data_IF_481685963351
#
_entry.id   IF_481685963351
#
_cell.length_a   1.000
_cell.length_b   1.000
_cell.length_c   1.000
_cell.angle_alpha   90.00
_cell.angle_beta   90.00
_cell.angle_gamma   90.00
#
_symmetry.space_group_name_H-M   'P 1'
#
loop_
_entity.id
_entity.type
_entity.pdbx_description
1 polymer ?
#
# COMPACT_ATOMS: atom_id res chain seq x y z
N UNK A 1 7.92 11.47 -9.76
CA UNK A 1 6.87 11.76 -9.37
C UNK A 1 6.17 11.36 -8.77
N UNK A 2 6.34 9.72 -8.54
CA UNK A 2 5.64 9.18 -7.38
C UNK A 2 6.10 9.77 -6.03
N UNK A 3 7.32 10.08 -5.65
CA UNK A 3 7.65 10.68 -4.44
C UNK A 3 6.80 11.61 -4.26
N UNK A 4 7.13 12.92 -5.05
CA UNK A 4 6.12 14.04 -5.08
C UNK A 4 4.81 14.20 -4.77
N UNK A 5 4.31 13.19 -5.39
CA UNK A 5 2.30 13.03 -5.17
C UNK A 5 2.80 12.55 -3.38
N UNK A 6 3.71 11.40 -3.34
CA UNK A 6 3.85 10.87 -1.76
C UNK A 6 3.81 12.10 -0.58
N UNK A 7 4.92 13.10 -0.76
CA UNK A 7 4.79 14.21 -0.01
C UNK A 7 3.48 15.08 -0.23
N UNK A 8 3.10 15.22 -1.35
CA UNK A 8 2.35 16.38 -1.42
C UNK A 8 1.37 15.76 -0.76
N UNK A 9 0.05 14.74 -0.90
CA UNK A 9 -0.79 13.56 0.16
C UNK A 9 -0.15 13.75 1.55
N UNK A 10 1.16 13.34 2.22
CA UNK A 10 1.45 13.67 3.49
C UNK A 10 1.37 15.16 4.02
N UNK A 11 1.71 16.17 3.45
CA UNK A 11 1.96 17.60 3.67
C UNK A 11 0.25 17.89 3.70
N UNK A 12 -1.05 17.57 3.12
CA UNK A 12 -2.44 17.77 2.70
C UNK A 12 -2.81 17.56 4.12
N UNK A 13 -2.30 15.60 4.37
CA UNK A 13 -2.89 15.40 5.66
C UNK A 13 -2.24 15.91 7.14
N UNK A 14 -0.90 15.80 7.32
CA UNK A 14 -0.69 16.73 8.50
C UNK A 14 -1.57 18.13 8.23
N UNK A 15 -1.87 18.97 7.18
CA UNK A 15 -2.66 20.15 7.37
C UNK A 15 -4.08 19.99 7.61
N UNK A 16 -4.99 18.74 7.33
CA UNK A 16 -5.84 18.97 7.63
C UNK A 16 -5.87 18.14 9.19
N UNK A 17 -5.01 17.57 9.75
CA UNK A 17 -4.95 17.38 11.22
C UNK A 17 -4.82 18.70 11.92
N UNK A 18 -3.67 19.92 11.39
CA UNK A 18 -3.38 20.90 12.53
C UNK A 18 -4.85 22.15 12.40
N UNK A 19 -5.60 22.09 10.82
CA UNK A 19 -6.35 23.02 10.73
C UNK A 19 -8.00 22.24 11.44
N UNK A 20 -7.95 21.26 11.60
CA UNK A 20 -9.11 21.10 12.02
C UNK A 20 -8.74 19.47 13.34
N UNK A 21 -8.81 20.21 14.73
CA UNK A 21 -8.45 19.62 15.97
C UNK A 21 -9.61 18.66 16.39
N UNK A 22 -10.98 18.45 15.52
CA UNK A 22 -12.10 17.57 15.58
C UNK A 22 -11.85 16.25 14.37
N UNK A 23 -10.81 16.33 13.83
CA UNK A 23 -10.21 15.74 12.51
C UNK A 23 -11.07 14.07 12.86
N UNK A 24 -11.97 13.42 11.76
CA UNK A 24 -12.63 14.04 10.50
C UNK A 24 -13.73 14.76 10.53
N UNK A 25 -14.34 15.12 11.65
CA UNK A 25 -15.54 15.87 11.38
C UNK A 25 -15.29 17.54 11.87
N UNK A 26 -16.42 17.96 10.55
CA UNK A 26 -16.09 19.67 10.77
C UNK A 26 -14.76 20.34 10.05
N UNK A 27 -14.39 19.69 8.83
CA UNK A 27 -13.08 19.78 8.24
C UNK A 27 -13.16 20.77 7.33
N UNK A 28 -12.53 21.70 7.76
CA UNK A 28 -12.46 23.17 6.50
C UNK A 28 -12.08 23.06 5.34
N UNK A 29 -11.10 21.76 5.33
CA UNK A 29 -9.93 21.91 4.50
C UNK A 29 -11.04 20.52 3.48
N UNK A 30 -11.97 19.97 4.09
CA UNK A 30 -13.08 19.10 3.26
C UNK A 30 -14.14 19.87 2.51
N UNK A 31 -14.55 20.55 3.61
CA UNK A 31 -15.26 21.41 2.93
C UNK A 31 -15.03 22.20 1.61
N UNK A 32 -13.63 22.95 1.58
CA UNK A 32 -12.94 23.65 0.58
C UNK A 32 -12.72 23.00 -0.63
N UNK A 33 -11.49 22.00 -0.33
CA UNK A 33 -11.19 21.11 -1.35
C UNK A 33 -11.49 19.00 -1.46
N UNK A 34 -13.01 19.04 -0.63
CA UNK A 34 -13.58 17.59 -0.91
C UNK A 34 -14.45 17.98 -2.30
N UNK A 35 -14.39 16.69 -2.87
CA UNK A 35 -15.45 16.81 -4.10
C UNK A 35 -17.21 16.25 -3.65
N UNK A 36 -17.64 17.74 -3.77
CA UNK A 36 -18.95 17.95 -3.42
C UNK A 36 -19.52 17.49 -4.32
N UNK A 37 -21.01 16.93 -4.13
CA UNK A 37 -21.97 16.99 -5.43
C UNK A 37 -22.51 18.13 -6.05
N UNK A 38 -21.87 18.19 -7.37
CA UNK A 38 -22.37 19.18 -8.35
C UNK A 38 -23.88 20.24 -8.05
N UNK A 39 -25.03 19.92 -7.44
CA UNK A 39 -25.87 20.52 -7.08
C UNK A 39 -25.68 20.82 -5.78
N UNK A 40 -24.74 20.63 -5.08
CA UNK A 40 -24.47 20.93 -4.25
C UNK A 40 -24.04 22.84 -3.90
N UNK A 41 -24.24 23.48 -2.77
CA UNK A 41 -24.20 24.67 -2.70
C UNK A 41 -22.35 25.09 -2.54
N UNK A 42 -21.91 23.78 -1.88
CA UNK A 42 -20.13 24.25 -2.00
C UNK A 42 -19.75 23.51 -2.88
N UNK A 43 -20.26 23.16 -4.02
CA UNK A 43 -19.70 22.77 -5.17
C UNK A 43 -18.80 23.72 -5.99
N UNK A 44 -17.47 23.45 -6.16
CA UNK A 44 -16.46 24.00 -6.87
C UNK A 44 -15.04 23.46 -8.17
N UNK A 45 -15.12 23.74 -8.97
CA UNK A 45 -14.96 22.88 -10.38
C UNK A 45 -13.29 22.63 -9.65
N UNK A 46 -12.36 23.52 -8.92
CA UNK A 46 -11.21 23.26 -8.56
C UNK A 46 -10.87 21.51 -7.91
N UNK A 47 -12.15 21.54 -7.04
CA UNK A 47 -12.21 19.97 -6.26
C UNK A 47 -12.29 18.90 -6.79
N UNK A 48 -12.25 18.65 -8.54
CA UNK A 48 -11.88 17.71 -9.05
C UNK A 48 -10.61 16.90 -8.68
N UNK A 49 -9.73 18.18 -9.03
CA UNK A 49 -8.31 18.08 -8.86
C UNK A 49 -7.76 18.05 -7.29
N UNK A 50 -8.73 19.01 -6.36
CA UNK A 50 -8.13 18.84 -4.62
C UNK A 50 -8.01 17.43 -4.20
N UNK A 51 -9.93 16.97 -4.35
CA UNK A 51 -10.12 15.83 -3.54
C UNK A 51 -9.50 15.00 -3.42
N UNK A 52 -8.08 14.76 -4.40
CA UNK A 52 -7.32 13.61 -4.65
C UNK A 52 -5.98 13.55 -3.64
N UNK A 53 -6.31 14.42 -2.70
CA UNK A 53 -5.31 14.46 -1.93
C UNK A 53 -5.52 14.70 -0.55
N UNK A 54 -6.73 14.74 -0.43
CA UNK A 54 -7.57 14.17 1.23
C UNK A 54 -7.91 13.28 1.18
N UNK A 55 -7.68 12.98 2.42
CA UNK A 55 -7.82 11.82 3.16
C UNK A 55 -8.45 11.44 4.03
N UNK A 56 -10.00 10.55 4.83
CA UNK A 56 -10.81 10.37 5.68
C UNK A 56 -10.13 10.00 7.19
N UNK A 57 -8.68 9.59 7.62
CA UNK A 57 -8.00 9.14 8.28
C UNK A 57 -6.77 8.19 7.98
N UNK A 58 -6.17 7.59 8.91
CA UNK A 58 -4.88 7.31 8.47
C UNK A 58 -4.71 6.01 8.07
N UNK A 59 -5.84 5.08 8.26
CA UNK A 59 -5.56 4.09 7.33
C UNK A 59 -5.86 4.28 5.74
N UNK A 60 -6.63 5.65 5.28
CA UNK A 60 -6.95 5.88 4.42
C UNK A 60 -5.69 6.46 3.53
N UNK A 61 -5.07 7.18 4.12
CA UNK A 61 -3.70 7.64 3.46
C UNK A 61 -2.36 6.32 3.49
N UNK A 62 -2.42 5.83 4.82
CA UNK A 62 -1.66 4.70 4.42
C UNK A 62 -1.59 3.65 3.30
N UNK A 63 -3.30 2.88 3.29
CA UNK A 63 -3.00 2.25 2.09
C UNK A 63 -3.34 3.01 0.85
N UNK A 64 -3.58 4.48 0.86
CA UNK A 64 -3.50 5.10 -0.49
C UNK A 64 -2.22 5.15 -1.13
N UNK A 65 -1.21 5.62 0.16
CA UNK A 65 0.35 5.77 -0.24
C UNK A 65 1.13 4.49 -0.37
N UNK A 66 0.82 3.21 0.08
CA UNK A 66 1.72 2.18 -0.21
C UNK A 66 1.47 1.84 -1.14
N UNK A 67 -0.27 1.33 -1.91
CA UNK A 67 -0.29 1.14 -2.74
C UNK A 67 0.60 2.01 -4.30
N UNK A 68 0.21 3.18 -4.05
CA UNK A 68 0.86 4.48 -4.89
C UNK A 68 2.45 3.95 -4.78
N UNK A 69 3.21 4.07 -3.71
CA UNK A 69 4.43 4.05 -4.06
C UNK A 69 4.60 2.92 -4.68
N UNK A 70 4.33 1.59 -4.28
CA UNK A 70 4.50 0.49 -4.52
C UNK A 70 4.47 0.21 -6.33
N UNK A 71 2.92 0.31 -6.71
CA UNK A 71 2.73 0.02 -8.02
C UNK A 71 3.13 1.66 -9.08
N UNK A 72 3.47 2.72 -8.24
CA UNK A 72 3.33 4.08 -8.60
C UNK A 72 4.93 3.92 -9.47
N UNK A 73 5.73 3.37 -8.38
CA UNK A 73 7.49 3.59 -8.86
C UNK A 73 7.12 2.79 -10.28
N UNK A 74 6.78 1.67 -9.98
CA UNK A 74 6.87 0.50 -11.22
C UNK A 74 6.67 1.18 -12.42
N UNK A 75 5.02 2.05 -12.50
CA UNK A 75 4.63 2.04 -13.78
C UNK A 75 5.54 3.90 -14.15
N UNK A 76 5.82 4.81 -13.27
CA UNK A 76 6.58 6.16 -13.53
C UNK A 76 7.82 5.64 -14.42
N UNK A 77 9.03 4.65 -13.57
CA UNK A 77 10.05 3.92 -14.62
C UNK A 77 9.63 3.49 -15.89
N UNK A 78 8.86 2.99 -15.95
CA UNK A 78 8.45 2.51 -17.42
C UNK A 78 7.56 3.26 -18.10
N UNK A 79 6.94 4.56 -17.88
CA UNK A 79 6.24 5.46 -18.58
C UNK A 79 7.09 6.57 -18.69
N UNK A 80 7.65 6.79 -17.54
CA UNK A 80 8.12 8.43 -17.49
C UNK A 80 7.59 8.86 -16.56
N UNK A 81 8.10 10.21 -16.05
CA UNK A 81 7.39 11.02 -14.85
C UNK A 81 6.38 11.81 -15.74
N UNK A 82 6.51 12.25 -16.74
CA UNK A 82 5.39 13.03 -17.53
C UNK A 82 4.33 12.55 -17.75
N UNK A 83 4.37 11.07 -18.44
CA UNK A 83 3.18 10.58 -18.85
C UNK A 83 2.44 9.73 -17.69
N UNK A 84 3.24 9.17 -16.44
CA UNK A 84 2.48 9.31 -15.16
C UNK A 84 2.26 9.76 -14.92
N UNK A 85 2.30 11.32 -14.36
CA UNK A 85 1.82 12.01 -13.59
C UNK A 85 0.24 12.11 -14.12
N UNK A 86 0.41 12.33 -15.86
CA UNK A 86 -1.04 13.08 -16.81
C UNK A 86 -2.09 11.77 -16.17
N UNK A 87 -1.68 10.62 -16.13
CA UNK A 87 -2.35 9.72 -16.00
C UNK A 87 -3.27 9.96 -14.62
N UNK A 88 -2.15 9.91 -14.23
CA UNK A 88 -2.73 9.88 -12.22
C UNK A 88 -3.90 10.84 -12.19
N UNK A 89 -3.31 12.33 -12.68
CA UNK A 89 -4.52 13.12 -12.67
C UNK A 89 -5.38 13.60 -13.50
N UNK A 90 -5.23 12.81 -14.90
CA UNK A 90 -6.74 12.55 -15.75
C UNK A 90 -7.54 11.21 -15.17
N UNK A 91 -7.18 10.24 -14.68
CA UNK A 91 -7.63 9.02 -13.68
C UNK A 91 -8.13 9.17 -12.66
N UNK A 92 -8.11 10.37 -11.96
CA UNK A 92 -8.30 10.91 -10.09
C UNK A 92 -9.69 11.70 -11.10
N UNK A 93 -9.61 12.73 -11.89
CA UNK A 93 -9.98 14.03 -12.45
C UNK A 93 -11.73 12.68 -12.89
N UNK A 94 -11.60 11.83 -13.82
CA UNK A 94 -12.08 11.04 -14.67
C UNK A 94 -13.45 9.77 -13.36
N UNK A 95 -12.22 9.65 -12.28
CA UNK A 95 -12.87 8.90 -11.20
C UNK A 95 -14.09 10.19 -10.48
N UNK A 96 -13.66 11.26 -10.20
CA UNK A 96 -14.69 12.54 -9.55
C UNK A 96 -16.07 12.32 -10.76
N UNK A 97 -15.62 12.50 -12.01
CA UNK A 97 -16.52 12.82 -12.67
C UNK A 97 -17.70 11.23 -12.65
N UNK A 98 -17.17 10.30 -12.90
CA UNK A 98 -17.72 8.78 -12.62
C UNK A 98 -18.57 8.97 -11.33
N UNK A 99 -18.28 9.43 -10.12
CA UNK A 99 -18.24 9.56 -9.01
C UNK A 99 -20.22 10.44 -9.09
N UNK A 100 -19.92 11.19 -9.83
CA UNK A 100 -20.66 12.71 -9.79
C UNK A 100 -22.01 12.34 -10.53
N UNK A 101 -21.75 11.69 -11.34
CA UNK A 101 -22.68 11.26 -12.48
C UNK A 101 -23.22 9.94 -11.72
N UNK A 102 -22.75 9.13 -10.68
CA UNK A 102 -23.35 8.46 -9.97
C UNK A 102 -24.41 8.41 -8.89
N UNK A 103 -23.89 9.69 -8.15
CA UNK A 103 -24.36 10.57 -7.33
C UNK A 103 -25.70 11.24 -7.63
N UNK A 104 -25.72 11.51 -9.35
CA UNK A 104 -26.77 11.99 -9.98
C UNK A 104 -27.54 11.28 -10.20
N UNK A 105 -26.92 9.54 -10.33
CA UNK A 105 -28.55 8.49 -10.84
C UNK A 105 -29.30 8.23 -9.33
N UNK A 106 -28.15 8.49 -8.44
CA UNK A 106 -28.55 8.26 -6.80
C UNK A 106 -30.02 9.33 -6.33
N UNK A 107 -29.72 10.66 -6.83
CA UNK A 107 -30.47 12.01 -6.46
C UNK A 107 -31.83 11.65 -7.12
N UNK A 108 -31.82 11.46 -8.76
CA UNK A 108 -33.05 11.07 -9.45
C UNK A 108 -34.04 9.88 -8.90
N UNK A 109 -33.10 8.83 -8.55
CA UNK A 109 -33.89 7.95 -7.75
C UNK A 109 -34.50 7.49 -7.13
N UNK A 110 -33.70 8.63 -5.70
CA UNK A 110 -34.67 8.74 -4.61
C UNK A 110 -35.52 9.90 -4.20
N UNK A 111 -35.48 11.01 -5.82
CA UNK A 111 -36.33 12.01 -5.93
C UNK A 111 -36.35 12.77 -5.36
N UNK A 112 -35.30 13.08 -4.98
CA UNK A 112 -34.64 14.51 -3.55
C UNK A 112 -34.99 15.62 -4.37
N UNK A 113 -35.03 16.12 -5.48
CA UNK A 113 -35.52 17.40 -5.72
C UNK A 113 -37.04 17.87 -5.72
N UNK A 114 -38.07 16.61 -4.81
CA UNK A 114 -39.62 17.16 -5.01
C UNK A 114 -39.14 17.59 -3.42
N UNK A 115 -38.17 17.55 -2.32
CA UNK A 115 -38.40 17.60 -0.69
C UNK A 115 -37.41 18.68 -0.16
N UNK A 116 -38.14 19.54 0.00
CA UNK A 116 -37.66 20.90 0.65
C UNK A 116 -36.06 20.42 1.78
N UNK A 117 -36.88 19.43 2.52
CA UNK A 117 -36.15 18.63 3.84
C UNK A 117 -36.49 17.15 3.89
N UNK A 118 -34.97 16.68 4.07
CA UNK A 118 -34.51 15.07 4.46
C UNK A 118 -34.60 14.88 6.20
N UNK A 119 -35.28 13.54 6.07
CA UNK A 119 -35.17 12.94 7.73
C UNK A 119 -34.27 12.37 7.69
N UNK A 120 -32.73 12.92 8.46
CA UNK A 120 -31.77 11.93 8.32
C UNK A 120 -31.61 11.31 10.23
N UNK A 121 -32.11 9.60 10.01
CA UNK A 121 -32.02 9.79 12.02
C UNK A 121 -32.68 9.93 12.43
N UNK A 122 -34.01 10.67 12.23
CA UNK A 122 -34.94 11.55 13.09
C UNK A 122 -34.45 13.16 13.11
N UNK A 123 -33.37 13.91 12.51
CA UNK A 123 -33.08 15.08 12.58
C UNK A 123 -33.50 15.45 10.79
N UNK A 124 -34.63 16.65 11.11
CA UNK A 124 -34.91 17.56 9.45
C UNK A 124 -34.20 18.27 9.70
N UNK A 125 -33.50 18.52 8.40
CA UNK A 125 -32.51 19.11 7.64
C UNK A 125 -32.87 19.39 6.18
N UNK A 126 -32.51 20.67 5.86
CA UNK A 126 -33.05 21.15 4.37
C UNK A 126 -32.45 20.19 3.76
N UNK A 127 -32.49 20.09 2.56
CA UNK A 127 -32.49 19.09 1.31
C UNK A 127 -30.52 19.88 0.80
N UNK A 128 -30.59 21.17 0.63
CA UNK A 128 -29.74 21.81 0.39
C UNK A 128 -28.16 21.22 1.31
N UNK A 129 -28.14 21.46 2.48
CA UNK A 129 -27.21 21.13 3.47
C UNK A 129 -27.25 19.54 3.45
N UNK A 130 -28.21 18.14 3.37
CA UNK A 130 -27.79 17.57 2.80
C UNK A 130 -26.88 16.84 1.59
N UNK A 131 -26.80 17.72 0.63
CA UNK A 131 -26.61 17.44 -0.53
C UNK A 131 -25.39 17.92 -0.42
N UNK A 132 -24.95 19.18 0.39
CA UNK A 132 -23.71 19.32 1.01
C UNK A 132 -22.70 18.00 1.84
N UNK A 133 -22.85 16.81 2.84
CA UNK A 133 -22.72 16.04 2.92
C UNK A 133 -21.96 15.02 1.80
N UNK A 134 -22.51 15.44 0.99
CA UNK A 134 -22.68 14.13 -0.41
C UNK A 134 -20.93 14.20 -1.11
N UNK A 135 -20.21 14.62 0.12
CA UNK A 135 -18.82 14.93 -0.14
C UNK A 135 -17.47 13.68 -0.03
N UNK A 136 -16.64 13.57 -1.61
CA UNK A 136 -15.71 12.53 -2.04
C UNK A 136 -14.73 13.04 -1.68
N UNK A 137 -13.60 12.54 -0.96
CA UNK A 137 -12.05 12.76 -0.54
C UNK A 137 -11.49 11.28 -1.22
N UNK A 138 -10.43 11.39 -1.72
CA UNK A 138 -9.08 10.12 -1.09
C UNK A 138 -8.13 10.58 -3.17
N UNK A 139 -7.26 10.19 -2.74
CA UNK A 139 -6.19 9.80 -4.02
C UNK A 139 -6.83 8.76 -4.70
N UNK A 140 -7.87 7.45 -4.00
CA UNK A 140 -7.74 6.17 -4.37
C UNK A 140 -8.75 5.73 -5.58
N UNK A 141 -9.25 6.66 -6.44
CA UNK A 141 -9.61 6.45 -7.91
C UNK A 141 -8.50 6.79 -8.43
N UNK A 142 -7.24 7.65 -8.40
CA UNK A 142 -6.30 7.55 -9.40
C UNK A 142 -5.69 6.29 -9.34
N UNK A 143 -5.29 6.04 -7.71
CA UNK A 143 -4.53 5.02 -7.26
C UNK A 143 -4.93 3.38 -7.80
N UNK A 144 -6.26 2.76 -8.16
CA UNK A 144 -6.98 1.93 -9.00
C UNK A 144 -6.49 1.70 -9.71
N UNK A 145 -6.51 3.55 -10.68
CA UNK A 145 -5.95 3.27 -11.99
C UNK A 145 -4.73 2.66 -12.15
N UNK A 146 -3.44 3.19 -11.29
CA UNK A 146 -2.37 2.44 -11.70
C UNK A 146 -2.24 1.16 -10.93
N UNK A 147 -3.48 0.92 -10.04
CA UNK A 147 -2.70 -1.06 -10.18
C UNK A 147 -3.93 -1.10 -11.44
N UNK A 148 -4.60 -0.93 -12.01
CA UNK A 148 -5.03 -1.61 -13.42
C UNK A 148 -4.06 -1.13 -14.84
N UNK A 149 -3.04 -0.31 -14.45
CA UNK A 149 -1.81 0.29 -15.15
C UNK A 149 -0.80 -1.12 -15.22
N UNK A 150 -0.62 -1.27 -14.27
CA UNK A 150 0.10 -2.05 -13.31
C UNK A 150 -0.04 -3.80 -14.01
N UNK A 151 -1.57 -4.04 -13.70
CA UNK A 151 -1.61 -5.53 -14.20
C UNK A 151 -1.69 -5.24 -15.49
N UNK A 152 -2.74 -4.72 -16.17
CA UNK A 152 -2.19 -4.42 -18.12
C UNK A 152 -0.82 -4.27 -18.33
N UNK A 153 0.20 -3.89 -17.48
CA UNK A 153 1.20 -4.00 -18.27
C UNK A 153 2.26 -4.83 -17.58
N UNK A 154 2.08 -5.26 -16.83
CA UNK A 154 2.56 -6.94 -16.31
C UNK A 154 1.70 -7.67 -15.82
N UNK A 155 0.36 -8.78 -17.00
CA UNK A 155 -0.53 -9.09 -16.10
C UNK A 155 -0.13 -10.35 -15.73
N UNK A 156 1.69 -10.98 -16.11
CA UNK A 156 1.93 -12.51 -15.35
C UNK A 156 2.84 -12.26 -14.23
N UNK A 157 3.44 -11.17 -13.93
CA UNK A 157 3.90 -10.76 -12.93
C UNK A 157 3.49 -11.43 -11.35
N UNK A 158 3.84 -11.86 -10.22
CA UNK A 158 3.43 -12.44 -9.31
C UNK A 158 3.61 -11.68 -7.97
N UNK A 159 2.85 -11.33 -7.17
CA UNK A 159 2.46 -10.29 -6.33
C UNK A 159 1.68 -11.27 -5.13
N UNK A 160 2.95 -10.97 -3.99
CA UNK A 160 2.73 -11.69 -2.81
C UNK A 160 1.81 -10.68 -2.03
N UNK A 161 0.69 -10.95 -1.54
CA UNK A 161 0.02 -10.34 -0.85
C UNK A 161 -0.34 -10.53 0.87
N UNK A 162 -0.26 -9.92 1.48
CA UNK A 162 0.06 -10.06 3.12
C UNK A 162 -1.41 -10.09 3.37
N UNK A 163 -2.14 -10.94 3.57
CA UNK A 163 -1.58 -12.18 4.70
C UNK A 163 -1.40 -13.74 3.51
N UNK A 164 -1.95 -13.49 2.55
CA UNK A 164 -1.97 -15.01 1.51
C UNK A 164 -0.57 -15.17 1.10
N UNK A 165 -0.22 -16.47 1.92
CA UNK A 165 0.72 -16.95 1.49
C UNK A 165 1.19 -17.66 -0.39
N UNK A 166 0.05 -17.51 -1.21
CA UNK A 166 0.50 -17.90 -2.28
C UNK A 166 0.22 -16.33 -3.43
N UNK A 167 1.29 -16.62 -4.12
CA UNK A 167 1.89 -15.48 -5.26
C UNK A 167 0.38 -15.41 -6.07
N UNK A 168 0.15 -14.65 -6.05
CA UNK A 168 -1.23 -13.88 -7.16
C UNK A 168 -0.73 -13.30 -8.41
N UNK A 169 -1.10 -13.72 -9.53
CA UNK A 169 -0.56 -12.83 -10.67
C UNK A 169 -1.59 -11.57 -11.01
N UNK A 170 -0.56 -10.45 -11.42
CA UNK A 170 -1.03 -9.50 -10.91
C UNK A 170 -2.50 -9.12 -12.44
N UNK A 171 -2.83 -9.40 -13.02
CA UNK A 171 -4.18 -9.63 -13.70
C UNK A 171 -5.53 -9.99 -13.09
N UNK A 172 -5.45 -11.04 -12.02
CA UNK A 172 -6.22 -11.71 -11.42
C UNK A 172 -6.35 -11.15 -10.47
N UNK A 173 -5.37 -10.21 -9.61
CA UNK A 173 -5.72 -9.38 -8.19
C UNK A 173 -6.36 -8.23 -9.05
N UNK A 174 -6.26 -7.59 -10.13
CA UNK A 174 -6.61 -6.27 -10.48
C UNK A 174 -8.60 -7.29 -10.73
N UNK A 175 -8.72 -7.68 -11.81
CA UNK A 175 -9.93 -8.95 -11.90
C UNK A 175 -10.71 -8.96 -10.31
N UNK A 176 -10.12 -9.51 -9.62
CA UNK A 176 -10.73 -9.24 -8.19
C UNK A 176 -11.45 -8.08 -7.13
N UNK A 177 -10.22 -7.35 -7.57
CA UNK A 177 -10.24 -5.91 -6.88
C UNK A 177 -11.53 -5.12 -7.94
N UNK A 178 -11.66 -5.17 -9.30
CA UNK A 178 -12.82 -5.20 -10.15
C UNK A 178 -14.45 -5.29 -9.46
N UNK A 179 -14.35 -6.56 -9.16
CA UNK A 179 -15.38 -7.51 -8.88
C UNK A 179 -16.08 -7.37 -7.76
N UNK A 180 -14.76 -6.81 -6.60
CA UNK A 180 -15.00 -6.02 -5.04
C UNK A 180 -15.61 -4.99 -4.96
N UNK A 181 -15.51 -3.98 -5.66
CA UNK A 181 -15.83 -2.79 -6.12
C UNK A 181 -16.83 -2.54 -6.53
N UNK A 182 -17.41 -3.23 -7.86
CA UNK A 182 -18.45 -3.87 -8.60
C UNK A 182 -19.86 -3.93 -7.31
N UNK A 183 -19.20 -5.29 -6.90
CA UNK A 183 -20.27 -5.96 -6.19
C UNK A 183 -20.45 -4.65 -4.78
N UNK A 184 -19.46 -3.81 -4.10
CA UNK A 184 -19.47 -3.48 -3.34
C UNK A 184 -20.51 -2.03 -3.35
N UNK A 185 -20.55 -1.27 -4.85
CA UNK A 185 -21.35 -0.55 -5.56
C UNK A 185 -22.52 -0.64 -5.63
N UNK A 186 -22.74 -1.77 -6.00
CA UNK A 186 -24.68 -2.19 -6.12
C UNK A 186 -25.03 -2.52 -4.71
N UNK A 187 -24.28 -3.06 -3.75
CA UNK A 187 -24.90 -3.50 -2.66
C UNK A 187 -25.12 -2.32 -1.55
N UNK A 188 -24.76 -0.63 -2.07
CA UNK A 188 -25.59 0.40 -1.43
C UNK A 188 -24.68 1.06 -0.58
N UNK A 189 -24.61 2.14 -0.19
CA UNK A 189 -23.74 2.78 0.28
C UNK A 189 -23.88 2.93 2.02
N UNK A 190 -23.02 1.71 2.11
CA UNK A 190 -22.85 0.77 3.69
C UNK A 190 -21.58 1.46 4.47
N UNK A 191 -20.50 1.53 3.90
CA UNK A 191 -19.04 1.78 4.64
C UNK A 191 -18.25 3.10 4.20
N UNK A 192 -19.28 4.17 3.49
CA UNK A 192 -18.39 5.10 3.25
C UNK A 192 -17.42 5.03 2.26
N UNK A 193 -17.68 4.28 0.99
CA UNK A 193 -15.81 4.04 0.29
C UNK A 193 -17.05 4.60 -0.87
N UNK A 194 -16.22 5.19 -1.63
CA UNK A 194 -16.86 5.63 -2.77
C UNK A 194 -16.39 4.63 -4.15
N UNK A 195 -17.08 3.51 -4.05
CA UNK A 195 -16.51 2.63 -4.62
C UNK A 195 -16.73 2.74 -6.06
N UNK A 196 -17.76 3.48 -6.69
CA UNK A 196 -17.98 4.17 -7.98
C UNK A 196 -17.05 5.02 -9.09
N UNK A 197 -16.35 5.99 -7.85
CA UNK A 197 -15.28 6.46 -8.17
C UNK A 197 -14.01 5.52 -8.18
N UNK A 198 -13.75 4.55 -7.72
CA UNK A 198 -12.25 3.93 -7.99
C UNK A 198 -12.70 2.89 -9.44
N UNK A 199 -14.03 2.20 -9.97
CA UNK A 199 -14.62 1.84 -10.76
C UNK A 199 -13.77 3.20 -11.93
N UNK A 200 -14.49 4.15 -11.72
CA UNK A 200 -14.37 5.46 -12.92
C UNK A 200 -12.89 5.59 -12.89
N UNK A 201 -12.31 5.51 -11.58
CA UNK A 201 -10.52 5.69 -12.23
C UNK A 201 -10.11 4.54 -12.96
N UNK A 202 -10.53 3.06 -12.58
CA UNK A 202 -10.20 2.39 -13.65
C UNK A 202 -10.41 2.38 -14.99
N UNK A 203 -11.65 2.95 -15.43
CA UNK A 203 -12.52 2.82 -16.54
C UNK A 203 -11.73 3.88 -17.40
N UNK A 204 -11.27 5.29 -16.63
CA UNK A 204 -10.38 5.98 -17.21
C UNK A 204 -9.16 5.62 -17.98
N UNK A 205 -8.64 4.91 -16.85
CA UNK A 205 -7.40 4.40 -16.68
C UNK A 205 -7.45 3.11 -18.13
N UNK A 206 -8.19 2.43 -18.41
CA UNK A 206 -8.35 1.28 -19.06
C UNK A 206 -8.29 2.19 -20.28
N UNK A 207 -9.67 3.19 -20.85
CA UNK A 207 -9.17 3.81 -21.86
C UNK A 207 -7.94 4.87 -22.47
N UNK A 208 -7.48 5.27 -21.61
CA UNK A 208 -6.17 5.95 -21.74
C UNK A 208 -5.46 5.04 -22.49
N UNK A 209 -4.90 3.61 -21.79
CA UNK A 209 -4.40 2.76 -22.03
C UNK A 209 -4.40 2.16 -23.32
N UNK A 210 -5.44 1.63 -23.46
CA UNK A 210 -6.10 1.46 -24.68
C UNK A 210 -5.73 2.22 -26.21
N UNK A 211 -6.15 3.46 -25.70
CA UNK A 211 -5.82 4.57 -26.81
C UNK A 211 -4.18 5.24 -27.17
N UNK A 212 -3.92 4.95 -25.96
CA UNK A 212 -2.49 4.62 -26.40
C UNK A 212 -1.37 3.40 -26.93
N UNK A 213 -2.19 2.62 -26.56
CA UNK A 213 -1.62 1.31 -27.49
C UNK A 213 -2.15 1.30 -28.87
N UNK A 214 -3.19 2.09 -29.34
CA UNK A 214 -3.61 2.13 -30.66
C UNK A 214 -3.14 2.91 -31.13
N UNK A 215 -2.49 4.04 -30.43
CA UNK A 215 -1.49 5.92 -31.05
C UNK A 215 -0.32 5.56 -30.41
N UNK A 216 0.80 4.83 -30.85
CA UNK A 216 2.20 4.86 -30.59
C UNK A 216 2.88 6.41 -31.01
N UNK A 217 2.43 7.33 -30.37
CA UNK A 217 3.38 8.34 -30.82
C UNK A 217 5.45 8.24 -30.87
N UNK A 218 5.85 8.99 -31.32
CA UNK A 218 7.24 8.73 -31.84
C UNK A 218 8.07 8.23 -30.89
N UNK A 219 8.17 8.40 -29.61
CA UNK A 219 8.81 8.31 -28.03
C UNK A 219 8.32 6.71 -27.76
N UNK A 220 8.32 5.56 -28.27
CA UNK A 220 8.64 4.36 -28.48
C UNK A 220 7.29 3.58 -27.84
N UNK A 221 7.37 1.95 -28.20
CA UNK A 221 6.74 1.02 -28.20
C UNK A 221 6.22 0.98 -26.83
N UNK A 222 4.92 0.65 -26.68
CA UNK A 222 4.40 1.06 -25.45
C UNK A 222 4.87 -0.33 -24.27
N UNK A 223 5.33 -0.17 -23.50
CA UNK A 223 5.47 -0.63 -22.47
C UNK A 223 5.74 -2.33 -22.36
N UNK A 224 5.82 -3.07 -23.40
CA UNK A 224 5.88 -4.59 -22.95
C UNK A 224 7.30 -5.09 -22.84
N UNK A 225 8.18 -4.23 -24.08
CA UNK A 225 9.74 -4.46 -24.04
C UNK A 225 10.36 -3.45 -22.83
N UNK A 226 10.25 -2.75 -22.33
CA UNK A 226 10.51 -1.54 -21.03
C UNK A 226 9.94 -2.29 -19.86
N UNK A 227 9.08 -3.19 -19.60
CA UNK A 227 8.43 -3.78 -18.82
C UNK A 227 9.27 -4.97 -18.62
N UNK A 228 9.49 -5.83 -19.31
CA UNK A 228 9.66 -6.93 -19.20
C UNK A 228 12.00 -6.94 -18.83
N UNK A 229 12.27 -5.88 -19.66
CA UNK A 229 13.68 -5.20 -19.48
C UNK A 229 13.76 -4.80 -18.31
N UNK A 230 12.73 -4.20 -17.74
CA UNK A 230 12.85 -3.96 -16.17
C UNK A 230 12.56 -4.76 -15.16
N UNK A 231 12.31 -6.43 -15.19
CA UNK A 231 12.24 -7.20 -14.59
C UNK A 231 13.29 -8.03 -14.91
N UNK A 232 13.49 -8.35 -16.08
CA UNK A 232 14.46 -9.18 -16.67
C UNK A 232 16.34 -8.49 -15.55
N UNK A 233 16.31 -7.23 -15.80
CA UNK A 233 17.27 -6.57 -15.19
C UNK A 233 17.12 -6.78 -13.39
N UNK A 234 16.23 -6.38 -12.68
CA UNK A 234 15.92 -6.77 -11.49
C UNK A 234 16.51 -8.39 -11.13
N UNK A 235 15.53 -9.35 -11.82
CA UNK A 235 16.04 -10.83 -11.71
C UNK A 235 17.62 -10.81 -11.69
N UNK A 236 17.88 -10.54 -13.11
CA UNK A 236 19.80 -10.42 -13.11
C UNK A 236 20.42 -10.24 -11.89
N UNK A 237 19.91 -8.98 -11.75
CA UNK A 237 20.84 -8.46 -10.54
C UNK A 237 20.58 -8.97 -9.19
N UNK A 238 18.96 -9.75 -8.54
CA UNK A 238 18.93 -10.60 -7.93
C UNK A 238 19.53 -11.81 -7.80
N UNK A 239 19.40 -12.36 -8.64
CA UNK A 239 20.48 -13.63 -9.64
C UNK A 239 22.13 -13.17 -9.16
N UNK A 240 22.75 -12.03 -9.62
CA UNK A 240 24.03 -11.72 -9.33
C UNK A 240 24.16 -11.42 -7.55
N UNK A 241 23.52 -11.08 -7.21
CA UNK A 241 23.53 -10.84 -5.40
C UNK A 241 23.84 -12.25 -5.25
N UNK A 242 23.05 -13.16 -5.32
CA UNK A 242 22.52 -14.41 -4.66
C UNK A 242 24.20 -15.23 -5.25
N UNK A 243 24.24 -15.32 -6.78
CA UNK A 243 25.71 -15.53 -6.65
C UNK A 243 26.78 -15.21 -6.01
N UNK A 244 26.81 -13.86 -5.84
CA UNK A 244 28.10 -13.08 -5.11
C UNK A 244 28.26 -13.82 -3.79
N UNK A 245 26.99 -13.87 -2.76
CA UNK A 245 26.49 -14.12 -1.82
C UNK A 245 27.33 -16.08 -1.74
N UNK A 246 26.62 -16.76 -2.36
CA UNK A 246 26.97 -17.52 -2.41
C UNK A 246 28.46 -17.97 -2.94
N UNK A 247 29.49 -17.76 -3.59
CA UNK A 247 30.95 -17.70 -4.01
C UNK A 247 31.58 -16.65 -2.83
N UNK A 248 30.87 -15.72 -2.10
CA UNK A 248 31.67 -15.53 -0.92
C UNK A 248 31.59 -16.24 0.10
N UNK A 249 30.97 -17.25 0.15
CA UNK A 249 30.29 -18.21 0.87
C UNK A 249 31.52 -19.66 0.60
N UNK A 250 31.32 -19.84 -0.09
CA UNK A 250 32.26 -21.17 -0.50
C UNK A 250 33.68 -20.76 -0.67
N UNK A 251 34.73 -19.47 -1.08
CA UNK A 251 35.71 -18.93 -0.82
C UNK A 251 36.01 -18.83 0.72
N UNK A 252 34.84 -18.85 1.47
CA UNK A 252 35.40 -18.73 3.15
C UNK A 252 35.56 -20.03 3.60
N UNK A 253 35.03 -21.14 2.99
CA UNK A 253 35.26 -22.44 2.71
C UNK A 253 36.28 -23.45 2.66
N UNK A 254 37.18 -22.52 1.36
CA UNK A 254 37.86 -23.16 0.42
C UNK A 254 38.99 -22.14 0.68
N UNK A 255 39.11 -21.13 1.36
CA UNK A 255 40.59 -20.42 1.76
C UNK A 255 40.91 -20.57 3.01
N UNK A 256 40.37 -21.65 4.12
CA UNK A 256 40.42 -22.36 5.13
C UNK A 256 41.53 -23.18 4.91
N UNK A 257 42.93 -22.58 5.34
CA UNK A 257 43.78 -23.50 4.88
C UNK A 257 43.46 -24.88 6.00
N UNK A 258 44.12 -25.83 5.58
CA UNK A 258 44.09 -26.54 6.13
C UNK A 258 44.62 -26.84 7.23
N UNK A 259 43.49 -26.71 8.36
CA UNK A 259 43.79 -26.20 9.84
C UNK A 259 44.23 -27.70 10.52
N UNK A 260 45.25 -27.31 10.86
CA UNK A 260 45.50 -28.68 12.18
C UNK A 260 44.36 -28.91 13.16
N UNK A 261 43.59 -30.27 12.96
CA UNK A 261 42.27 -30.62 13.70
C UNK A 261 41.93 -29.67 14.70
N UNK A 262 40.34 -29.83 14.54
CA UNK A 262 39.58 -28.30 15.14
C UNK A 262 40.09 -28.58 16.43
N UNK A 263 40.16 -27.54 17.33
CA UNK A 263 40.31 -28.30 18.87
C UNK A 263 39.29 -28.68 19.48
N UNK A 264 39.38 -30.00 20.03
CA UNK A 264 39.23 -30.60 20.47
C UNK A 264 37.72 -29.82 20.99
N UNK A 265 36.54 -29.94 20.76
CA UNK A 265 35.47 -29.28 21.45
C UNK A 265 36.20 -29.54 23.53
N UNK A 266 36.24 -28.63 24.10
CA UNK A 266 36.17 -29.10 25.70
C UNK A 266 34.90 -30.32 25.88
N UNK A 267 35.93 -31.25 26.57
CA UNK A 267 34.53 -32.43 26.78
C UNK A 267 33.47 -31.88 27.69
N UNK A 268 32.53 -31.98 27.00
CA UNK A 268 31.08 -31.33 27.77
C UNK A 268 31.57 -32.19 28.87
N UNK A 269 31.18 -31.27 30.15
CA UNK A 269 30.94 -31.49 31.77
C UNK A 269 30.02 -32.63 31.81
N UNK A 270 30.60 -33.70 32.37
CA UNK A 270 28.98 -35.33 32.42
C UNK A 270 28.35 -34.54 32.82
N UNK A 271 27.18 -34.77 32.89
CA UNK A 271 26.09 -34.48 33.91
C UNK A 271 26.11 -34.69 35.01
N UNK A 272 27.04 -36.07 35.27
CA UNK A 272 27.50 -36.51 36.77
C UNK A 272 27.99 -35.43 37.44
N UNK A 273 28.95 -34.86 36.73
CA UNK A 273 30.06 -33.58 37.51
C UNK A 273 29.33 -32.39 37.55
N UNK A 274 28.42 -32.16 36.65
CA UNK A 274 27.36 -31.09 37.53
C UNK A 274 26.72 -31.24 38.81
N UNK A 275 26.20 -32.49 38.23
CA UNK A 275 25.13 -33.25 39.82
C UNK A 275 26.12 -32.65 40.95
N UNK A 276 27.29 -33.67 41.09
CA UNK A 276 27.86 -33.14 41.89
C UNK A 276 28.39 -31.81 42.48
N UNK A 277 28.73 -30.86 41.07
CA UNK A 277 29.11 -29.66 41.84
C UNK A 277 27.63 -29.20 42.35
N UNK A 278 26.28 -29.44 41.52
CA UNK A 278 25.27 -28.79 42.41
C UNK A 278 24.99 -29.02 43.75
N UNK A 279 25.15 -30.88 44.09
CA UNK A 279 25.05 -31.20 45.51
C UNK A 279 26.23 -30.43 46.41
N UNK A 280 27.44 -30.17 46.20
CA UNK A 280 28.53 -29.82 46.65
C UNK A 280 28.23 -28.43 47.47
N UNK A 281 27.66 -27.34 46.35
CA UNK A 281 26.93 -26.09 46.70
C UNK A 281 25.47 -26.36 47.85
N UNK A 282 24.97 -27.08 47.54
CA UNK A 282 23.68 -27.64 48.41
C UNK A 282 24.32 -27.90 49.92
N UNK A 283 25.33 -28.49 49.96
CA UNK A 283 25.87 -29.61 51.19
C UNK A 283 26.83 -27.90 51.95
N UNK A 284 27.41 -27.42 51.60
CA UNK A 284 28.99 -26.67 51.69
C UNK A 284 28.74 -25.40 51.35
N UNK A 285 27.70 -24.43 50.67
CA UNK A 285 27.60 -23.01 49.75
C UNK A 285 28.70 -22.86 48.52
N UNK A 286 28.41 -22.37 47.94
CA UNK A 286 29.19 -21.67 46.58
C UNK A 286 30.77 -21.45 46.64
N UNK A 287 30.79 -21.40 48.22
CA UNK A 287 32.51 -20.27 48.31
C UNK A 287 33.17 -21.68 47.88
N UNK A 288 32.54 -23.35 48.34
CA UNK A 288 33.60 -24.29 48.64
C UNK A 288 33.34 -25.04 47.40
N UNK A 289 33.28 -24.50 46.18
CA UNK A 289 33.98 -24.85 44.91
C UNK A 289 35.25 -24.06 44.37
N UNK A 290 36.04 -25.41 43.82
CA UNK A 290 37.54 -25.06 43.36
C UNK A 290 37.05 -23.89 42.14
N UNK A 291 37.81 -22.70 41.92
CA UNK A 291 38.20 -22.82 40.25
C UNK A 291 37.61 -23.25 39.43
N UNK A 292 38.52 -24.56 39.01
CA UNK A 292 37.96 -25.31 38.09
C UNK A 292 36.38 -25.68 38.03
N UNK A 293 35.81 -26.42 39.11
CA UNK A 293 34.59 -26.13 39.47
C UNK A 293 33.45 -25.42 39.13
N UNK A 294 33.66 -24.03 39.33
CA UNK A 294 33.40 -22.84 38.94
C UNK A 294 33.15 -22.43 37.73
N UNK A 295 34.10 -22.22 37.06
CA UNK A 295 34.62 -22.69 35.42
C UNK A 295 33.36 -23.15 34.63
N UNK A 296 33.74 -24.62 35.14
CA UNK A 296 32.78 -25.60 34.59
C UNK A 296 31.05 -25.24 34.31
N UNK A 297 30.77 -24.71 36.32
CA UNK A 297 29.31 -24.34 36.24
C UNK A 297 29.26 -23.02 35.24
N UNK A 298 30.01 -21.92 35.31
CA UNK A 298 29.71 -20.75 34.35
C UNK A 298 29.78 -21.67 32.90
N UNK A 299 30.73 -22.41 32.09
CA UNK A 299 30.35 -22.71 31.06
C UNK A 299 29.30 -23.32 30.83
N UNK A 300 28.73 -24.02 31.67
CA UNK A 300 27.59 -25.08 31.23
C UNK A 300 25.69 -23.98 31.26
N UNK A 301 26.09 -23.09 31.98
CA UNK A 301 25.33 -21.59 32.47
C UNK A 301 24.70 -20.60 31.03
N UNK A 302 25.74 -20.63 30.10
CA UNK A 302 25.83 -20.31 29.27
C UNK A 302 25.44 -21.02 27.63
N UNK A 303 25.11 -22.09 27.83
CA UNK A 303 24.46 -22.60 26.83
C UNK A 303 23.35 -22.91 26.79
N UNK A 304 22.16 -22.30 27.77
CA UNK A 304 20.88 -22.84 28.13
C UNK A 304 20.23 -21.26 27.90
#
# INVERSE_FOLDING_TARGET
MTKNLLIVNFLAFVAQLILNPSYPENSVLIDWCGLHFFLAEDFHIHQFVTYMFLHGGFTHIFFNMFALWMFGTVIERVWGPKKFLFYYISCGVGAGIVQEIAQYVNYLSVGLAAYDHVNLGGTLMLTDDYLNLWTTIGASGAVYAILLAFGMTFPNERLFIIPFPFPIKAKWLVVGYIAIELFSALSGPGDGVAHTAHLGGMLFGFIMIRYWRKHPGNGGSFGRSRGQEFFDNLKRKYDERKRYASDHQRRRWADEPDDPEPPKKPKRANQEEIDAILDKIRKSGYDSLTKEEKKKLFEQSQEN
#
